data_IF_699026769945
#
_entry.id   IF_699026769945
#
_cell.length_a   1.000
_cell.length_b   1.000
_cell.length_c   1.000
_cell.angle_alpha   90.00
_cell.angle_beta   90.00
_cell.angle_gamma   90.00
#
_symmetry.space_group_name_H-M   'P 1'
#
loop_
_entity.id
_entity.type
_entity.pdbx_description
1 polymer ?
#
# COMPACT_ATOMS: atom_id res chain seq x y z
N UNK A 1 -16.63 -54.87 1.50
CA UNK A 1 -16.76 -53.92 0.42
C UNK A 1 -17.70 -52.57 0.71
N UNK A 2 -18.55 -52.41 1.71
CA UNK A 2 -19.49 -51.24 1.64
C UNK A 2 -18.78 -49.56 2.37
N UNK A 3 -17.59 -50.38 3.61
CA UNK A 3 -17.32 -49.47 4.24
C UNK A 3 -16.50 -48.26 3.28
N UNK A 4 -15.54 -48.49 2.29
CA UNK A 4 -14.65 -48.17 1.40
C UNK A 4 -15.81 -47.25 0.42
N UNK A 5 -16.71 -48.13 0.32
CA UNK A 5 -17.72 -46.37 -0.88
C UNK A 5 -18.28 -45.62 -0.28
N UNK A 6 -18.79 -46.38 1.12
CA UNK A 6 -19.41 -45.18 1.60
C UNK A 6 -18.34 -44.12 2.35
N UNK A 7 -16.94 -44.72 2.23
CA UNK A 7 -15.42 -43.63 2.69
C UNK A 7 -15.80 -42.39 1.06
N UNK A 8 -15.70 -43.13 0.15
CA UNK A 8 -15.18 -42.75 -1.01
C UNK A 8 -16.47 -41.31 -0.99
N UNK A 9 -18.50 -41.79 -0.88
CA UNK A 9 -19.64 -40.73 -1.10
C UNK A 9 -18.99 -39.90 0.27
N UNK A 10 -18.32 -40.10 1.08
CA UNK A 10 -18.31 -38.62 2.24
C UNK A 10 -16.87 -38.30 1.62
N UNK A 11 -16.04 -38.23 1.18
CA UNK A 11 -14.98 -37.77 0.47
C UNK A 11 -15.28 -37.28 -0.58
N UNK A 12 -15.86 -37.35 -0.89
CA UNK A 12 -16.53 -36.55 -2.57
C UNK A 12 -17.83 -35.36 -1.88
N UNK A 13 -18.90 -35.51 -1.01
CA UNK A 13 -18.96 -34.88 -0.36
C UNK A 13 -18.36 -33.63 0.28
N UNK A 14 -17.63 -34.48 1.13
CA UNK A 14 -16.79 -33.11 1.64
C UNK A 14 -15.88 -32.35 0.69
N UNK A 15 -15.13 -32.98 -0.51
CA UNK A 15 -14.71 -32.12 -1.62
C UNK A 15 -15.81 -30.90 -2.06
N UNK A 16 -16.73 -31.68 -2.46
CA UNK A 16 -18.10 -30.91 -2.98
C UNK A 16 -18.46 -29.66 -2.41
N UNK A 17 -18.24 -29.78 -1.02
CA UNK A 17 -18.78 -28.80 0.46
C UNK A 17 -17.63 -27.83 0.11
N UNK A 18 -16.22 -28.45 0.27
CA UNK A 18 -14.85 -27.70 0.10
C UNK A 18 -14.88 -26.41 -0.99
N UNK A 19 -15.16 -27.06 -2.00
CA UNK A 19 -15.01 -26.64 -3.28
C UNK A 19 -16.25 -25.34 -3.20
N UNK A 20 -17.43 -25.71 -3.26
CA UNK A 20 -18.87 -24.96 -2.84
C UNK A 20 -18.02 -23.62 -2.03
N UNK A 21 -17.61 -23.97 -0.84
CA UNK A 21 -17.11 -23.13 0.34
C UNK A 21 -16.10 -21.80 -0.57
N UNK A 22 -15.48 -22.39 -1.11
CA UNK A 22 -14.44 -21.85 -1.87
C UNK A 22 -14.82 -20.79 -3.01
N UNK A 23 -15.93 -21.08 -3.30
CA UNK A 23 -16.66 -20.14 -4.78
C UNK A 23 -17.84 -19.38 -4.07
N UNK A 24 -18.12 -19.64 -3.26
CA UNK A 24 -19.30 -18.71 -2.49
C UNK A 24 -18.46 -17.79 -1.57
N UNK A 25 -17.06 -18.15 -1.02
CA UNK A 25 -16.23 -17.41 -0.15
C UNK A 25 -15.37 -16.17 -1.16
N UNK A 26 -15.07 -16.78 -2.52
CA UNK A 26 -14.50 -15.97 -3.47
C UNK A 26 -15.73 -15.02 -4.14
N UNK A 27 -16.74 -15.33 -3.82
CA UNK A 27 -17.57 -14.62 -4.97
C UNK A 27 -18.12 -12.99 -4.00
N UNK A 28 -17.64 -13.60 -2.39
CA UNK A 28 -18.57 -12.52 -1.62
C UNK A 28 -17.21 -11.66 -1.19
N UNK A 29 -15.69 -12.18 -1.38
CA UNK A 29 -14.78 -11.46 -1.52
C UNK A 29 -14.73 -10.54 -2.18
N UNK A 30 -15.13 -11.09 -3.70
CA UNK A 30 -14.77 -10.06 -5.11
C UNK A 30 -15.79 -9.06 -4.86
N UNK A 31 -16.98 -8.99 -4.21
CA UNK A 31 -18.12 -8.66 -4.58
C UNK A 31 -17.78 -6.97 -3.25
N UNK A 32 -17.06 -7.42 -1.85
CA UNK A 32 -16.70 -6.62 -0.85
C UNK A 32 -15.36 -5.81 -1.60
N UNK A 33 -14.72 -6.33 -2.37
CA UNK A 33 -13.83 -5.64 -3.09
C UNK A 33 -14.01 -4.70 -4.38
N UNK A 34 -15.45 -5.00 -4.58
CA UNK A 34 -15.96 -4.17 -6.14
C UNK A 34 -16.14 -3.35 -5.07
N UNK A 35 -17.26 -3.26 -4.35
CA UNK A 35 -17.92 -2.16 -3.62
C UNK A 35 -16.61 -1.44 -3.31
N UNK A 36 -15.82 -1.87 -2.39
CA UNK A 36 -14.85 -0.54 -1.88
C UNK A 36 -14.00 -0.02 -2.82
N UNK A 37 -14.28 -0.68 -3.72
CA UNK A 37 -13.25 -0.27 -4.86
C UNK A 37 -13.71 1.16 -5.77
N UNK A 38 -15.66 1.20 -5.56
CA UNK A 38 -16.06 2.23 -6.23
C UNK A 38 -16.34 3.02 -5.38
N UNK A 39 -15.87 2.68 -3.98
CA UNK A 39 -16.49 3.95 -3.01
C UNK A 39 -15.01 4.71 -3.45
N UNK A 40 -13.84 4.41 -3.03
CA UNK A 40 -12.33 4.53 -3.43
C UNK A 40 -12.27 5.62 -4.93
N UNK A 41 -13.21 5.19 -6.32
CA UNK A 41 -13.06 5.94 -7.30
C UNK A 41 -13.96 6.59 -7.19
N UNK A 42 -15.41 6.65 -6.52
CA UNK A 42 -16.53 7.77 -6.30
C UNK A 42 -15.72 9.14 -5.45
N UNK A 43 -15.14 8.73 -4.48
CA UNK A 43 -14.12 9.46 -3.61
C UNK A 43 -13.22 10.54 -4.85
N UNK A 44 -12.44 9.86 -5.97
CA UNK A 44 -11.26 10.33 -6.76
C UNK A 44 -12.38 11.44 -8.00
N UNK A 45 -13.74 11.18 -8.10
CA UNK A 45 -14.57 11.81 -8.65
C UNK A 45 -15.14 13.33 -8.12
N UNK A 46 -15.19 13.13 -6.98
CA UNK A 46 -16.26 14.17 -6.29
C UNK A 46 -15.16 15.14 -5.54
N UNK A 47 -14.09 14.93 -5.77
CA UNK A 47 -12.57 15.84 -5.62
C UNK A 47 -12.31 16.46 -6.80
N UNK A 48 -12.88 16.27 -7.45
CA UNK A 48 -13.07 17.19 -8.97
C UNK A 48 -13.05 18.78 -8.83
N UNK A 49 -14.08 18.76 -7.45
CA UNK A 49 -14.58 20.03 -7.08
C UNK A 49 -13.88 20.80 -5.85
N UNK A 50 -12.51 20.51 -5.21
CA UNK A 50 -12.04 20.63 -4.49
C UNK A 50 -10.87 21.76 -5.44
N UNK A 51 -9.78 22.45 -4.18
CA UNK A 51 -9.49 23.79 -5.36
C UNK A 51 -8.60 23.19 -6.60
N UNK A 52 -8.20 23.83 -7.61
CA UNK A 52 -7.67 23.97 -8.89
C UNK A 52 -6.01 23.90 -8.69
N UNK A 53 -5.74 22.38 -8.55
CA UNK A 53 -4.35 21.96 -8.46
C UNK A 53 -4.01 21.79 -10.43
N UNK A 54 -2.77 22.43 -10.48
CA UNK A 54 -2.16 22.15 -12.04
C UNK A 54 -2.54 20.30 -12.20
N UNK A 55 -2.93 20.44 -13.43
CA UNK A 55 -2.73 19.06 -14.52
C UNK A 55 -1.52 18.45 -14.94
N UNK A 56 -0.98 19.31 -15.05
CA UNK A 56 0.92 19.37 -15.10
C UNK A 56 1.93 19.94 -14.25
N UNK A 57 2.75 18.99 -14.10
CA UNK A 57 3.91 19.30 -13.40
C UNK A 57 4.79 20.69 -13.69
N UNK A 58 5.47 22.02 -13.31
CA UNK A 58 5.56 22.26 -13.74
C UNK A 58 7.22 22.79 -12.92
N UNK A 59 8.50 22.63 -13.43
CA UNK A 59 9.44 22.74 -13.36
C UNK A 59 9.67 23.63 -11.85
N UNK A 60 9.17 25.17 -12.32
CA UNK A 60 9.43 26.27 -11.47
C UNK A 60 9.22 25.69 -9.98
N UNK A 61 8.00 25.00 -10.07
CA UNK A 61 7.39 23.93 -8.33
C UNK A 61 9.18 23.88 -7.41
N UNK A 62 9.59 23.29 -8.15
CA UNK A 62 11.11 22.61 -7.36
C UNK A 62 12.19 24.02 -7.16
N UNK A 63 12.08 25.41 -7.33
CA UNK A 63 12.25 26.64 -6.44
C UNK A 63 12.08 26.44 -5.56
N UNK A 64 13.00 26.75 -4.41
CA UNK A 64 13.11 26.70 -2.90
C UNK A 64 12.86 25.48 -2.25
N UNK A 65 12.60 24.06 -2.64
CA UNK A 65 12.69 22.71 -2.24
C UNK A 65 14.13 22.06 -1.53
N UNK A 66 14.16 21.21 -0.55
CA UNK A 66 15.07 20.99 -0.32
C UNK A 66 16.28 20.56 -1.49
N UNK A 67 17.84 20.19 -1.49
CA UNK A 67 18.55 19.82 -2.38
C UNK A 67 18.01 18.65 -2.99
N UNK A 68 17.65 17.31 -1.85
CA UNK A 68 17.61 16.22 -2.07
C UNK A 68 16.52 16.11 -3.26
N UNK A 69 15.26 16.52 -2.13
CA UNK A 69 13.80 16.33 -3.43
C UNK A 69 13.95 17.34 -5.18
N UNK A 70 14.97 18.01 -4.87
CA UNK A 70 15.13 18.78 -6.24
C UNK A 70 15.51 17.86 -7.32
N UNK A 71 16.53 17.22 -6.64
CA UNK A 71 17.17 16.03 -7.30
C UNK A 71 16.74 14.90 -7.64
N UNK A 72 15.77 14.85 -6.64
CA UNK A 72 14.78 13.23 -7.33
C UNK A 72 13.75 13.92 -8.22
N UNK A 73 13.01 14.83 -8.12
CA UNK A 73 11.77 15.49 -8.96
C UNK A 73 12.58 15.59 -10.53
N UNK A 74 14.10 16.12 -10.45
CA UNK A 74 14.45 16.29 -11.79
C UNK A 74 14.83 14.79 -12.62
N UNK A 75 14.94 13.55 -11.72
CA UNK A 75 15.40 12.48 -12.34
C UNK A 75 14.18 11.50 -12.83
N UNK A 76 12.72 11.89 -12.04
CA UNK A 76 12.06 10.98 -11.54
C UNK A 76 10.59 11.79 -12.67
N UNK A 77 10.86 12.76 -12.98
CA UNK A 77 9.38 13.74 -13.60
C UNK A 77 10.52 14.54 -15.03
N UNK A 78 9.84 14.59 -15.92
CA UNK A 78 10.22 16.06 -17.22
C UNK A 78 8.89 17.03 -16.71
N UNK A 79 9.97 18.52 -17.57
CA UNK A 79 8.46 19.33 -17.26
C UNK A 79 7.16 18.66 -18.08
N UNK A 80 6.01 19.82 -17.91
CA UNK A 80 4.97 19.04 -18.55
C UNK A 80 4.26 17.79 -18.49
N UNK A 81 5.07 16.95 -17.47
CA UNK A 81 4.16 15.31 -17.23
C UNK A 81 3.10 16.25 -16.68
N UNK A 82 2.44 14.60 -17.16
CA UNK A 82 0.51 14.95 -16.61
C UNK A 82 0.62 14.79 -15.28
N UNK A 83 0.05 15.36 -14.19
CA UNK A 83 0.06 14.46 -13.05
C UNK A 83 -0.81 13.11 -13.02
N UNK A 84 -0.64 11.94 -12.41
CA UNK A 84 -1.25 11.06 -12.21
C UNK A 84 -2.31 10.93 -10.87
N UNK A 85 -3.55 11.26 -11.42
CA UNK A 85 -4.90 10.89 -11.15
C UNK A 85 -4.93 9.26 -9.95
N UNK A 86 -5.05 8.46 -11.07
CA UNK A 86 -4.68 7.20 -10.32
C UNK A 86 -3.57 6.00 -10.61
N UNK A 87 -3.28 5.04 -10.04
CA UNK A 87 -2.46 4.17 -10.40
C UNK A 87 -2.87 3.03 -9.79
N UNK A 88 -2.61 1.72 -10.91
CA UNK A 88 -2.82 0.65 -10.25
C UNK A 88 -1.96 -0.53 -10.56
N UNK A 89 -1.60 -1.06 -9.32
CA UNK A 89 -0.40 -2.17 -9.54
C UNK A 89 -0.57 -3.58 -9.32
N UNK A 90 0.04 -4.48 -9.39
CA UNK A 90 -0.19 -6.09 -9.46
C UNK A 90 1.12 -6.12 -9.04
N UNK A 91 1.11 -7.11 -7.59
CA UNK A 91 2.55 -7.36 -7.18
C UNK A 91 2.34 -8.81 -7.01
N UNK A 92 3.80 -9.40 -6.78
CA UNK A 92 4.02 -10.76 -5.85
C UNK A 92 5.41 -10.42 -4.84
N UNK A 93 5.08 -10.92 -3.98
CA UNK A 93 6.31 -11.31 -3.14
C UNK A 93 6.09 -11.97 -2.22
N UNK A 94 6.28 -12.35 -0.81
CA UNK A 94 6.54 -12.98 0.30
C UNK A 94 6.54 -11.44 1.49
N UNK A 95 5.36 -12.04 2.70
CA UNK A 95 5.42 -11.60 3.60
C UNK A 95 5.71 -12.52 5.08
N UNK A 96 6.24 -11.83 6.23
CA UNK A 96 6.28 -12.77 7.42
C UNK A 96 4.92 -13.09 8.28
N UNK A 97 4.56 -13.60 8.52
CA UNK A 97 3.28 -14.05 9.38
C UNK A 97 3.74 -14.13 10.95
N UNK A 98 4.99 -14.07 11.25
CA UNK A 98 5.73 -14.07 12.55
C UNK A 98 6.69 -12.73 12.94
N UNK A 99 5.96 -12.15 14.08
CA UNK A 99 6.94 -10.93 14.52
C UNK A 99 8.22 -11.59 15.69
N UNK A 100 8.18 -13.17 15.55
CA UNK A 100 9.33 -13.57 16.30
C UNK A 100 10.14 -14.76 15.59
N UNK A 101 9.66 -15.73 14.83
CA UNK A 101 10.39 -16.46 13.97
C UNK A 101 10.76 -16.12 12.32
N UNK A 102 10.84 -16.84 11.20
CA UNK A 102 10.88 -16.83 10.33
C UNK A 102 9.80 -17.66 9.36
N UNK A 103 8.80 -16.64 9.01
CA UNK A 103 7.23 -17.52 9.21
C UNK A 103 6.91 -16.74 7.39
N UNK A 104 7.79 -16.81 6.41
CA UNK A 104 7.39 -16.58 5.02
C UNK A 104 6.20 -17.05 4.02
N UNK A 105 5.09 -15.93 3.48
CA UNK A 105 4.65 -16.49 2.51
C UNK A 105 4.47 -16.13 1.93
N UNK A 106 4.16 -16.69 0.67
CA UNK A 106 3.95 -16.05 -0.31
C UNK A 106 2.84 -15.17 -1.26
N UNK A 107 2.63 -14.04 -1.52
CA UNK A 107 1.42 -13.71 -1.96
C UNK A 107 1.57 -13.15 -3.10
N UNK A 108 -0.16 -12.75 -3.56
CA UNK A 108 -0.36 -11.92 -4.99
C UNK A 108 -0.92 -10.95 -4.87
N UNK A 109 -0.87 -10.27 -5.24
CA UNK A 109 -1.84 -8.95 -4.97
C UNK A 109 -1.67 -7.50 -6.16
N UNK A 110 -3.42 -7.18 -6.28
CA UNK A 110 -3.64 -5.91 -6.74
C UNK A 110 -4.28 -4.96 -6.14
N UNK A 111 -3.57 -3.81 -6.41
CA UNK A 111 -3.43 -2.79 -5.63
C UNK A 111 -4.23 -1.59 -6.92
N UNK A 112 -5.06 -0.92 -6.12
CA UNK A 112 -5.79 0.76 -6.92
C UNK A 112 -5.29 1.90 -6.01
N UNK A 113 -4.56 2.74 -6.34
CA UNK A 113 -4.20 3.93 -5.77
C UNK A 113 -5.18 5.05 -6.67
N UNK A 114 -5.58 6.13 -5.66
CA UNK A 114 -6.18 7.52 -6.14
C UNK A 114 -5.38 8.81 -5.69
N UNK A 115 -4.72 9.97 -5.83
CA UNK A 115 -4.00 10.97 -5.42
C UNK A 115 -4.76 12.19 -5.02
N UNK A 116 -5.80 13.19 -6.27
CA UNK A 116 -5.99 13.98 -5.25
C UNK A 116 -7.19 13.83 -4.16
N UNK A 117 -7.56 12.39 -4.10
CA UNK A 117 -8.09 12.38 -2.43
C UNK A 117 -7.45 11.20 -2.10
N UNK A 118 -6.19 11.51 -1.18
CA UNK A 118 -5.53 9.94 -0.81
C UNK A 118 -6.42 8.91 -0.28
N UNK A 119 -6.36 8.11 -0.70
CA UNK A 119 -6.24 6.79 -0.81
C UNK A 119 -5.80 5.75 -1.59
N UNK A 120 -6.07 4.44 -1.22
CA UNK A 120 -6.03 3.13 -1.69
C UNK A 120 -6.40 2.19 -1.49
N UNK A 121 -6.71 0.79 -2.00
CA UNK A 121 -7.27 -0.90 -2.26
C UNK A 121 -5.89 -1.76 -2.47
N UNK A 122 -5.79 -2.69 -1.55
CA UNK A 122 -4.84 -3.69 -1.57
C UNK A 122 -5.72 -4.46 -1.26
N UNK A 123 -6.29 -5.42 -2.58
CA UNK A 123 -6.50 -7.21 -2.08
C UNK A 123 -5.68 -7.78 -2.59
N UNK A 124 -4.96 -8.63 -1.75
CA UNK A 124 -4.10 -9.71 -1.96
C UNK A 124 -4.59 -10.99 -1.47
N UNK A 125 -4.04 -11.89 -1.52
CA UNK A 125 -4.10 -13.82 -1.66
C UNK A 125 -2.88 -14.22 -1.08
N UNK A 126 -2.53 -14.53 0.20
CA UNK A 126 -1.55 -14.54 1.11
C UNK A 126 -1.79 -16.69 1.34
N UNK A 127 -0.81 -17.04 1.10
CA UNK A 127 -0.50 -18.72 0.84
C UNK A 127 -0.54 -19.03 2.34
N UNK A 128 -1.31 -19.09 3.12
CA UNK A 128 -1.74 -19.46 4.20
C UNK A 128 -0.64 -21.35 3.99
N UNK A 129 -1.66 -22.20 3.27
CA UNK A 129 -1.15 -23.65 3.38
C UNK A 129 -1.34 -23.71 2.11
N UNK A 130 -1.16 -24.75 1.56
CA UNK A 130 -1.14 -25.42 -0.08
C UNK A 130 -3.06 -25.94 0.26
N UNK A 131 -3.51 -25.10 -0.69
CA UNK A 131 -4.99 -25.31 -1.38
C UNK A 131 -5.75 -23.82 -0.83
N UNK A 132 -5.13 -23.27 0.29
CA UNK A 132 -5.77 -22.57 1.44
C UNK A 132 -5.31 -20.55 1.18
N UNK A 133 -5.68 -20.30 0.56
CA UNK A 133 -5.77 -18.64 0.43
C UNK A 133 -5.99 -17.96 1.96
N UNK A 134 -5.78 -17.17 2.49
CA UNK A 134 -6.11 -15.84 2.80
C UNK A 134 -6.16 -14.85 2.06
N UNK A 135 -7.39 -14.27 1.96
CA UNK A 135 -7.55 -13.37 1.21
C UNK A 135 -7.18 -11.65 2.44
N UNK A 136 -6.69 -10.95 1.83
CA UNK A 136 -6.66 -9.48 3.16
C UNK A 136 -6.63 -8.54 1.99
N UNK A 137 -7.82 -7.48 2.54
CA UNK A 137 -8.04 -6.08 1.88
C UNK A 137 -6.88 -4.89 3.03
N UNK A 138 -6.41 -4.37 2.55
CA UNK A 138 -5.90 -3.29 2.96
C UNK A 138 -6.16 -1.84 2.57
N UNK A 139 -7.03 -0.60 2.94
CA UNK A 139 -7.29 0.25 2.27
C UNK A 139 -7.77 1.53 3.53
N UNK A 140 -7.18 2.68 2.49
CA UNK A 140 -7.53 3.69 3.00
C UNK A 140 -8.27 4.56 2.37
N UNK A 141 -9.47 5.10 2.17
CA UNK A 141 -10.94 5.61 1.92
C UNK A 141 -11.40 6.39 3.04
N UNK A 142 -11.61 7.60 2.23
CA UNK A 142 -12.03 8.85 2.92
C UNK A 142 -12.16 9.48 4.44
N UNK A 143 -10.81 8.53 4.69
CA UNK A 143 -10.32 8.93 6.37
C UNK A 143 -10.41 7.94 6.70
N UNK A 144 -10.85 6.99 6.29
CA UNK A 144 -11.28 5.47 6.78
C UNK A 144 -9.96 4.52 6.70
N UNK A 145 -9.25 4.11 7.40
CA UNK A 145 -8.37 2.75 7.21
C UNK A 145 -9.24 1.48 7.25
N UNK A 146 -8.75 0.21 6.71
CA UNK A 146 -9.56 -1.28 6.86
C UNK A 146 -8.19 -1.69 6.69
N UNK A 147 -8.26 -2.83 7.31
CA UNK A 147 -7.54 -4.32 7.40
C UNK A 147 -8.14 -5.17 7.82
N UNK A 148 -8.80 -5.86 6.77
CA UNK A 148 -9.77 -7.48 7.31
C UNK A 148 -9.19 -8.44 6.08
N UNK A 149 -8.40 -9.58 7.12
CA UNK A 149 -8.04 -11.12 6.55
C UNK A 149 -9.21 -11.96 6.56
N UNK A 150 -9.70 -12.45 5.42
CA UNK A 150 -10.71 -13.78 5.37
C UNK A 150 -9.92 -15.20 4.96
N UNK A 151 -9.62 -16.45 5.92
CA UNK A 151 -9.73 -17.38 4.82
C UNK A 151 -10.69 -18.06 4.35
N UNK A 152 -10.38 -18.50 3.04
CA UNK A 152 -11.18 -18.99 1.25
C UNK A 152 -12.45 -17.81 1.62
N UNK A 153 -12.17 -16.56 2.13
CA UNK A 153 -13.03 -15.24 1.69
C UNK A 153 -14.15 -15.16 2.70
N UNK A 154 -14.33 -16.56 3.81
CA UNK A 154 -15.92 -16.64 4.44
C UNK A 154 -15.44 -16.47 5.78
N UNK A 155 -14.16 -16.98 6.28
CA UNK A 155 -13.66 -16.64 7.94
C UNK A 155 -13.32 -15.66 8.20
N UNK A 156 -13.74 -14.93 8.81
CA UNK A 156 -12.88 -13.57 9.51
C UNK A 156 -11.70 -13.71 10.27
N UNK A 157 -10.36 -13.51 10.05
CA UNK A 157 -8.85 -14.01 11.31
C UNK A 157 -8.67 -12.51 11.56
N UNK A 158 -8.75 -11.30 10.95
CA UNK A 158 -8.52 -10.41 11.64
C UNK A 158 -9.62 -9.16 10.63
N UNK A 159 -10.17 -8.14 11.66
CA UNK A 159 -10.73 -6.74 11.02
C UNK A 159 -10.90 -5.96 12.12
N UNK A 160 -9.88 -5.29 11.43
CA UNK A 160 -9.70 -3.85 12.27
C UNK A 160 -9.92 -2.66 10.86
N UNK A 161 -11.27 -1.34 11.37
CA UNK A 161 -11.83 -0.44 10.24
C UNK A 161 -11.91 0.59 11.48
N UNK A 162 -12.21 1.84 10.84
CA UNK A 162 -12.73 3.29 11.11
C UNK A 162 -11.25 4.09 11.30
N UNK A 163 -11.85 5.39 11.54
CA UNK A 163 -11.57 6.42 11.64
C UNK A 163 -9.80 6.25 13.05
N UNK A 164 -8.88 7.14 13.38
CA UNK A 164 -7.97 7.33 14.21
C UNK A 164 -6.84 6.70 14.00
N UNK A 165 -6.55 5.35 14.71
CA UNK A 165 -4.87 5.36 14.25
C UNK A 165 -5.12 4.32 13.30
N UNK A 166 -5.62 2.73 13.15
CA UNK A 166 -6.38 2.24 11.82
C UNK A 166 -6.12 3.53 10.31
N UNK A 167 -7.04 4.80 10.62
CA UNK A 167 -6.75 5.26 9.50
C UNK A 167 -5.68 6.17 9.41
N UNK A 168 -4.99 6.63 10.59
CA UNK A 168 -3.54 7.18 10.43
C UNK A 168 -2.40 6.12 9.99
N UNK A 169 -2.44 4.74 10.25
CA UNK A 169 -1.43 4.01 9.78
C UNK A 169 -1.61 3.60 8.28
N UNK A 170 -2.93 3.54 7.85
CA UNK A 170 -3.45 3.15 6.32
C UNK A 170 -2.89 4.48 5.17
N UNK A 171 -3.45 5.59 5.97
CA UNK A 171 -2.77 7.05 5.24
C UNK A 171 -0.95 6.66 5.33
N UNK A 172 -0.46 6.60 6.30
CA UNK A 172 0.61 6.70 6.33
C UNK A 172 1.46 5.10 5.70
N UNK A 173 0.71 4.25 5.25
CA UNK A 173 0.96 3.05 3.88
C UNK A 173 1.10 4.15 2.66
N UNK A 174 0.34 5.07 2.13
CA UNK A 174 -0.55 5.73 1.25
C UNK A 174 0.99 6.33 1.10
N UNK A 175 1.11 7.34 1.79
CA UNK A 175 2.50 8.54 1.86
C UNK A 175 3.31 7.70 1.80
N UNK A 176 4.05 6.11 1.74
CA UNK A 176 5.27 5.81 2.24
C UNK A 176 5.47 5.12 0.87
N UNK A 177 4.33 4.59 0.00
CA UNK A 177 4.53 3.87 -1.10
C UNK A 177 3.94 5.66 -2.47
N UNK A 178 4.17 6.50 -1.85
CA UNK A 178 4.25 7.85 -3.31
C UNK A 178 5.20 7.21 -3.96
N UNK A 179 6.15 6.68 -4.09
CA UNK A 179 7.08 6.76 -4.49
C UNK A 179 6.63 5.84 -6.38
N UNK A 180 6.04 4.96 -6.07
CA UNK A 180 5.04 4.22 -6.54
C UNK A 180 4.33 5.62 -7.83
N UNK A 181 3.54 6.91 -7.19
CA UNK A 181 3.06 7.62 -8.30
C UNK A 181 3.52 9.12 -7.74
N UNK A 182 4.96 9.13 -8.83
CA UNK A 182 5.55 10.60 -7.68
C UNK A 182 5.24 11.59 -7.76
N UNK A 183 4.27 12.16 -8.64
CA UNK A 183 3.61 13.66 -8.85
C UNK A 183 2.81 13.57 -7.47
N UNK A 184 2.06 12.83 -6.96
CA UNK A 184 1.19 13.09 -5.81
C UNK A 184 2.46 13.74 -4.40
N UNK A 185 3.64 13.88 -4.78
CA UNK A 185 4.75 13.91 -3.90
C UNK A 185 5.03 15.68 -4.18
N UNK A 186 4.77 16.27 -4.81
CA UNK A 186 4.75 17.61 -5.51
C UNK A 186 3.93 18.88 -4.86
N UNK A 187 4.66 20.03 -4.30
CA UNK A 187 3.97 20.97 -3.76
C UNK A 187 2.94 21.41 -4.38
N UNK A 188 2.56 21.34 -5.30
CA UNK A 188 1.13 22.06 -5.84
C UNK A 188 -0.12 20.85 -5.55
N UNK A 189 0.05 19.23 -5.30
CA UNK A 189 -0.53 17.98 -4.68
C UNK A 189 -0.45 18.46 -3.19
N UNK A 190 -0.18 19.46 -2.30
CA UNK A 190 -0.65 19.64 -0.96
C UNK A 190 0.76 18.93 -0.35
N UNK A 191 1.65 18.52 -0.53
CA UNK A 191 3.18 18.76 -0.12
C UNK A 191 3.61 19.31 0.36
N UNK A 192 4.17 19.33 1.78
CA UNK A 192 5.20 20.70 2.01
C UNK A 192 6.66 19.54 2.58
N UNK A 193 7.48 20.27 1.96
CA UNK A 193 8.76 19.53 2.10
C UNK A 193 9.58 20.75 3.34
N UNK A 194 10.19 20.11 4.17
CA UNK A 194 11.57 20.77 5.07
C UNK A 194 13.04 20.08 5.07
N UNK A 195 13.93 21.24 4.53
CA UNK A 195 15.02 20.14 4.88
C UNK A 195 15.63 19.50 5.64
N UNK A 196 16.09 18.18 6.20
CA UNK A 196 17.29 17.66 7.53
C UNK A 196 18.72 18.16 7.00
N UNK A 197 19.19 17.60 6.24
CA UNK A 197 20.21 17.22 5.56
C UNK A 197 20.72 17.26 3.96
N UNK A 198 21.44 16.90 3.36
CA UNK A 198 22.03 16.34 2.16
C UNK A 198 21.23 15.31 1.24
N UNK A 199 21.09 14.24 2.47
CA UNK A 199 20.32 12.99 1.72
C UNK A 199 18.98 12.87 2.07
N UNK A 200 18.57 13.74 3.06
CA UNK A 200 17.76 13.60 3.62
C UNK A 200 16.54 15.00 3.80
N UNK A 201 14.99 14.40 3.76
CA UNK A 201 13.89 15.72 3.51
C UNK A 201 12.93 15.17 4.56
N UNK A 202 12.47 16.01 5.44
CA UNK A 202 11.05 15.80 6.08
C UNK A 202 9.56 16.26 4.92
N UNK A 203 8.85 14.92 4.46
CA UNK A 203 7.98 15.45 3.90
C UNK A 203 6.04 15.74 4.76
N UNK A 204 5.05 16.51 4.74
CA UNK A 204 3.99 16.50 5.25
C UNK A 204 3.02 16.45 4.43
N UNK A 205 1.83 15.44 4.61
CA UNK A 205 0.73 15.40 3.52
C UNK A 205 -0.43 15.36 5.30
N UNK A 206 -1.38 16.25 4.61
CA UNK A 206 -2.92 16.24 5.11
C UNK A 206 -4.15 16.06 4.47
N UNK A 207 -5.13 15.13 5.57
CA UNK A 207 -6.33 14.48 5.09
C UNK A 207 -7.04 14.51 5.76
N UNK A 208 -8.45 15.81 5.53
CA UNK A 208 -9.33 16.11 6.87
C UNK A 208 -8.12 15.87 8.21
N UNK A 209 -8.98 15.35 9.05
CA UNK A 209 -8.11 15.63 10.61
C UNK A 209 -6.77 14.69 10.78
N UNK A 210 -6.41 14.10 9.82
CA UNK A 210 -4.68 13.63 9.79
C UNK A 210 -3.65 14.15 9.01
N UNK A 211 -2.78 14.55 9.92
CA UNK A 211 -1.77 15.24 9.63
C UNK A 211 -0.28 14.43 9.72
N UNK A 212 0.41 14.25 8.70
CA UNK A 212 1.12 13.09 8.64
C UNK A 212 2.72 13.58 8.11
N UNK A 213 4.08 13.23 9.03
CA UNK A 213 5.18 13.77 8.33
C UNK A 213 6.19 12.76 8.43
N UNK A 214 6.82 12.17 7.13
CA UNK A 214 7.50 11.11 6.97
C UNK A 214 9.05 11.77 7.07
N UNK A 215 9.93 10.91 7.22
CA UNK A 215 11.37 10.97 6.33
C UNK A 215 11.77 10.58 5.45
N UNK A 216 11.87 11.11 4.03
CA UNK A 216 12.82 10.84 3.41
C UNK A 216 14.07 10.82 2.93
N UNK A 217 14.39 9.57 2.50
CA UNK A 217 16.49 9.62 2.54
C UNK A 217 16.39 9.35 0.81
N UNK A 218 17.16 9.98 0.23
CA UNK A 218 17.95 9.90 -1.09
C UNK A 218 19.39 9.12 -1.29
N UNK A 219 19.59 8.52 -2.37
CA UNK A 219 20.33 7.88 -2.22
C UNK A 219 21.30 8.70 -3.11
N UNK A 220 22.72 8.51 -3.80
CA UNK A 220 23.56 9.13 -4.77
C UNK A 220 23.39 9.12 -5.80
N UNK A 221 22.08 8.83 -6.67
CA UNK A 221 21.73 8.51 -7.43
C UNK A 221 20.37 10.08 -7.70
N UNK A 222 19.71 10.33 -6.54
CA UNK A 222 18.87 11.32 -6.45
C UNK A 222 17.76 10.75 -6.25
N UNK A 223 17.47 9.41 -6.04
CA UNK A 223 16.36 8.74 -5.85
C UNK A 223 16.08 8.18 -4.63
N UNK A 224 14.67 8.38 -4.21
CA UNK A 224 13.88 7.80 -3.09
C UNK A 224 14.47 6.58 -2.50
N UNK A 225 15.19 6.27 -1.29
CA UNK A 225 16.06 5.15 -1.43
C UNK A 225 15.23 4.27 -0.07
N UNK A 226 14.52 5.38 1.17
CA UNK A 226 13.49 4.86 2.40
C UNK A 226 12.81 6.13 2.40
N UNK A 227 11.34 5.78 2.70
CA UNK A 227 10.94 6.18 3.58
C UNK A 227 10.54 6.05 5.21
N UNK A 228 10.77 6.41 6.13
CA UNK A 228 10.50 6.30 7.42
C UNK A 228 9.58 7.01 8.12
N UNK A 229 8.94 6.35 9.28
CA UNK A 229 7.64 7.03 9.46
C UNK A 229 8.49 6.55 11.42
N UNK A 230 8.25 7.51 12.19
CA UNK A 230 9.15 7.59 14.15
C UNK A 230 7.96 6.63 14.65
N UNK A 231 6.98 6.93 14.14
CA UNK A 231 5.84 5.99 14.79
C UNK A 231 4.69 5.90 14.59
N UNK A 232 4.83 4.19 14.03
CA UNK A 232 3.38 3.55 13.52
C UNK A 232 3.19 2.52 14.44
N UNK A 233 1.91 2.44 14.61
CA UNK A 233 1.07 1.00 15.15
C UNK A 233 1.49 0.51 14.53
N UNK A 234 1.80 -0.91 15.65
CA UNK A 234 2.04 -2.32 15.41
C UNK A 234 1.22 -3.46 16.11
N UNK A 235 0.30 -3.93 15.95
CA UNK A 235 0.00 -4.84 17.03
C UNK A 235 0.83 -6.05 17.92
N UNK A 236 0.96 -5.37 18.66
CA UNK A 236 1.94 -6.39 19.76
C UNK A 236 1.15 -7.34 20.71
N UNK A 237 1.08 -8.63 19.77
CA UNK A 237 1.04 -9.90 20.42
C UNK A 237 -0.69 -10.35 20.71
N UNK A 238 -0.53 -10.97 21.80
CA UNK A 238 -2.43 -11.78 21.84
C UNK A 238 -3.17 -10.67 22.75
N UNK A 239 -2.68 -9.67 23.13
CA UNK A 239 -3.58 -8.95 23.92
C UNK A 239 -4.30 -7.50 23.06
N UNK A 240 -3.92 -7.67 21.83
CA UNK A 240 -4.16 -6.71 21.34
C UNK A 240 -4.13 -5.39 21.54
N UNK A 241 -2.88 -5.17 22.07
CA UNK A 241 -2.01 -3.71 22.60
C UNK A 241 -1.14 -3.49 21.15
N UNK A 242 -1.63 -2.13 20.94
CA UNK A 242 -1.33 -1.58 20.01
C UNK A 242 0.09 -0.40 20.94
N UNK A 243 1.46 -0.86 20.07
CA UNK A 243 2.45 -0.44 20.32
C UNK A 243 3.25 0.77 19.46
N UNK A 244 3.33 1.61 19.62
CA UNK A 244 3.99 2.67 18.34
C UNK A 244 5.64 2.23 17.83
N UNK A 245 5.56 2.27 17.18
CA UNK A 245 7.62 1.24 16.39
C UNK A 245 7.87 2.16 15.35
N UNK A 246 9.04 2.69 14.82
CA UNK A 246 9.37 3.04 14.01
C UNK A 246 9.17 2.23 13.00
N UNK A 247 8.81 2.79 12.00
CA UNK A 247 8.37 2.25 10.54
C UNK A 247 9.46 2.55 9.50
N UNK A 248 9.77 1.64 8.66
CA UNK A 248 10.39 1.91 7.42
C UNK A 248 10.06 1.02 6.17
N UNK A 249 10.06 2.14 5.14
CA UNK A 249 9.83 1.13 3.55
C UNK A 249 10.93 1.45 2.91
N UNK A 250 11.76 0.38 2.56
CA UNK A 250 13.06 0.49 1.78
C UNK A 250 12.71 0.78 0.05
N UNK A 251 12.80 1.34 -0.98
CA UNK A 251 12.49 1.07 -2.57
C UNK A 251 13.97 1.19 -2.86
N UNK A 252 14.18 0.33 -4.34
CA UNK A 252 14.95 0.16 -5.08
C UNK A 252 14.30 -0.87 -6.65
N UNK A 253 15.44 -1.22 -7.23
CA UNK A 253 15.34 -1.71 -8.81
C UNK A 253 14.17 -0.48 -9.23
N UNK A 254 14.92 0.70 -9.29
CA UNK A 254 14.62 1.96 -10.21
C UNK A 254 13.88 1.36 -12.12
N UNK A 255 12.73 1.35 -12.60
CA UNK A 255 12.96 0.92 -13.96
C UNK A 255 12.00 2.50 -14.58
N UNK A 256 12.23 2.70 -15.79
CA UNK A 256 10.98 4.35 -16.57
C UNK A 256 9.98 3.33 -16.63
N UNK A 257 8.71 3.80 -16.22
CA UNK A 257 7.18 3.61 -16.28
C UNK A 257 7.06 5.00 -16.73
N UNK A 258 5.97 4.44 -17.62
CA UNK A 258 5.20 6.28 -18.18
C UNK A 258 5.90 7.99 -18.09
N UNK A 259 6.95 7.46 -19.10
CA UNK A 259 7.81 8.32 -18.56
C UNK A 259 8.80 8.67 -17.35
N UNK A 260 8.20 8.16 -16.27
CA UNK A 260 8.93 8.48 -15.08
C UNK A 260 10.19 7.13 -14.84
N UNK A 261 10.92 7.84 -13.35
CA UNK A 261 11.78 6.31 -12.87
C UNK A 261 10.91 5.84 -11.51
N UNK A 262 10.67 5.01 -11.60
CA UNK A 262 9.40 4.23 -10.67
C UNK A 262 10.50 2.87 -9.84
N UNK A 263 10.10 2.80 -8.43
CA UNK A 263 10.81 1.61 -8.12
C UNK A 263 9.98 0.29 -8.47
N UNK A 264 10.94 -0.60 -8.70
CA UNK A 264 9.85 -1.89 -8.45
C UNK A 264 10.13 -3.09 -7.78
N UNK A 265 10.40 -2.81 -6.48
CA UNK A 265 10.84 -3.56 -5.31
C UNK A 265 10.46 -2.42 -4.22
N UNK A 266 9.72 -3.28 -3.02
CA UNK A 266 9.29 -2.40 -2.11
C UNK A 266 10.04 -3.82 -0.76
N UNK A 267 10.01 -2.65 0.40
CA UNK A 267 10.31 -3.56 1.71
C UNK A 267 9.67 -2.49 2.87
N UNK A 268 9.02 -3.68 3.79
CA UNK A 268 8.92 -2.69 5.25
C UNK A 268 9.02 -3.52 6.46
N UNK A 269 9.18 -2.87 6.73
CA UNK A 269 10.27 -3.42 8.51
C UNK A 269 10.04 -2.64 9.57
N UNK A 270 9.50 -2.99 10.52
CA UNK A 270 9.63 -2.71 11.85
C UNK A 270 11.12 -2.12 12.70
N UNK A 271 11.56 -1.05 12.83
CA UNK A 271 13.04 -0.72 13.81
C UNK A 271 12.65 -0.87 14.67
N UNK A 272 13.49 -1.73 15.65
CA UNK A 272 13.80 -2.23 16.69
C UNK A 272 15.53 -1.72 17.42
N UNK A 273 15.31 -2.19 18.64
CA UNK A 273 16.58 -1.78 19.21
C UNK A 273 17.54 -2.89 18.59
N UNK A 274 17.35 -3.64 18.19
CA UNK A 274 18.02 -5.26 17.63
C UNK A 274 18.00 -5.08 16.47
N UNK A 275 17.64 -3.69 15.49
CA UNK A 275 17.78 -3.64 14.10
C UNK A 275 16.43 -3.53 12.98
N UNK A 276 16.50 -3.46 12.30
CA UNK A 276 15.44 -3.39 11.02
C UNK A 276 14.90 -4.55 10.83
N UNK A 277 13.86 -5.30 11.00
CA UNK A 277 12.76 -6.83 10.94
C UNK A 277 12.10 -6.59 9.77
N UNK A 278 12.62 -6.64 8.75
CA UNK A 278 11.69 -7.17 7.39
C UNK A 278 10.48 -7.57 7.52
N UNK A 279 9.54 -7.39 7.07
CA UNK A 279 7.77 -8.26 7.53
C UNK A 279 7.39 -8.65 5.83
N UNK A 280 7.82 -7.70 5.09
CA UNK A 280 7.34 -7.86 3.89
C UNK A 280 7.98 -7.38 2.77
N UNK A 281 8.19 -7.79 1.46
CA UNK A 281 8.72 -8.02 -0.03
C UNK A 281 7.72 -7.99 -0.84
N UNK A 282 8.12 -7.21 -1.70
CA UNK A 282 6.96 -7.12 -2.94
C UNK A 282 7.87 -6.08 -3.63
N UNK A 283 7.54 -7.15 -5.41
CA UNK A 283 8.33 -7.09 -6.50
C UNK A 283 6.93 -6.86 -7.47
N UNK A 284 6.84 -5.37 -8.04
CA UNK A 284 5.67 -4.74 -9.16
C UNK A 284 5.99 -5.67 -10.52
N UNK A 285 5.15 -6.01 -10.82
CA UNK A 285 4.74 -6.93 -11.89
C UNK A 285 4.49 -6.26 -13.17
N UNK A 286 3.05 -5.25 -12.74
CA UNK A 286 2.72 -4.32 -13.83
C UNK A 286 2.41 -3.28 -13.24
N UNK A 287 2.28 -1.83 -13.53
CA UNK A 287 1.74 -0.65 -13.10
C UNK A 287 1.71 0.17 -14.18
N UNK A 288 0.59 0.47 -13.59
CA UNK A 288 -0.50 1.24 -14.87
C UNK A 288 -0.76 2.70 -14.12
N UNK A 289 -0.36 4.47 -14.29
CA UNK A 289 -0.71 5.67 -14.10
C UNK A 289 -2.13 5.63 -14.84
N UNK A 290 -2.82 6.51 -14.55
CA UNK A 290 -3.68 7.20 -15.05
C UNK A 290 -3.40 8.93 -14.93
N UNK A 291 -3.84 9.32 -15.63
CA UNK A 291 -3.34 11.23 -15.49
C UNK A 291 -4.51 11.95 -15.65
N UNK A 292 -4.15 13.04 -15.11
CA UNK A 292 -5.43 14.44 -15.53
C UNK A 292 -5.75 14.41 -16.80
N UNK A 293 -6.23 14.92 -17.37
CA UNK A 293 -6.53 15.40 -18.57
C UNK A 293 -6.17 16.39 -18.81
#
# INVERSE_FOLDING_TARGET
>A
MTVLLWMGIVLVALVGIALGMRAVGGARWDEMIRTHTTQLESGRLGARDRLPSPARFDMQELEGLPAPVQRYFRQVLTDGQPIIAAATLEMTGTMNMSATAEQWKPFTSWQRVVTRRPGFLWDARVVMFPGLPAHVEDSYIAGHGRLIAKVLGLFTVADSQGEGEIARGEFMRYFAESPWYPTALLPSQGIRWEAVDDACARATLVDGPISLTLLFRFNDAGLIASVRAEARGAGAGKDGVMVMLPWDCALSNYRPQGGMQIPMTGEAAWVRPEGRKVYFVGHVKTLRHEFLP
#
